data_IF_579421491061
#
_entry.id   IF_579421491061
#
_cell.length_a   1.000
_cell.length_b   1.000
_cell.length_c   1.000
_cell.angle_alpha   90.00
_cell.angle_beta   90.00
_cell.angle_gamma   90.00
#
_symmetry.space_group_name_H-M   'P 1'
#
loop_
_entity.id
_entity.type
_entity.pdbx_description
1 polymer ?
#
# COMPACT_ATOMS: atom_id res chain seq x y z
N UNK A 1 10.97 -4.73 7.11
CA UNK A 1 11.75 -3.98 6.35
C UNK A 1 10.94 -3.73 5.04
N UNK A 2 10.66 -3.03 4.18
CA UNK A 2 10.27 -2.64 2.75
C UNK A 2 11.29 -3.57 1.60
N UNK A 3 10.61 -4.50 1.25
CA UNK A 3 11.36 -5.09 -0.08
C UNK A 3 10.77 -5.25 -1.62
N UNK A 4 11.39 -4.74 -2.55
CA UNK A 4 10.49 -4.85 -3.93
C UNK A 4 10.35 -6.06 -4.04
N UNK A 5 9.21 -6.29 -4.77
CA UNK A 5 9.56 -7.80 -5.65
C UNK A 5 9.23 -7.97 -6.87
N UNK A 6 9.94 -8.34 -7.34
CA UNK A 6 10.62 -8.19 -8.93
C UNK A 6 9.92 -9.10 -9.91
N UNK A 7 9.44 -9.11 -11.12
CA UNK A 7 8.82 -10.31 -11.84
C UNK A 7 9.37 -11.12 -11.65
N UNK A 8 10.56 -11.60 -11.59
CA UNK A 8 11.27 -12.81 -11.21
C UNK A 8 11.41 -13.78 -9.71
N UNK A 9 10.98 -12.73 -9.00
CA UNK A 9 11.23 -12.84 -7.53
C UNK A 9 9.98 -13.91 -7.35
N UNK A 10 9.74 -14.95 -7.76
CA UNK A 10 8.68 -16.18 -7.22
C UNK A 10 9.05 -16.35 -5.62
N UNK A 11 9.27 -16.22 -5.10
CA UNK A 11 9.30 -16.23 -3.64
C UNK A 11 8.50 -15.19 -3.18
N UNK A 12 9.07 -13.86 -3.40
CA UNK A 12 8.60 -12.53 -3.11
C UNK A 12 6.81 -12.37 -3.01
N UNK A 13 6.70 -13.26 -4.51
CA UNK A 13 5.53 -13.24 -5.57
C UNK A 13 4.15 -14.17 -4.70
N UNK A 14 4.96 -15.58 -4.34
CA UNK A 14 4.11 -16.39 -3.39
C UNK A 14 3.96 -15.87 -1.93
N UNK A 15 4.57 -15.14 -1.18
CA UNK A 15 4.04 -14.37 -0.01
C UNK A 15 3.11 -13.44 -0.20
N UNK A 16 3.63 -12.69 -1.51
CA UNK A 16 2.02 -11.80 -1.34
C UNK A 16 1.37 -12.26 -2.08
N UNK A 17 0.87 -12.94 -2.33
CA UNK A 17 0.00 -13.89 -3.21
C UNK A 17 -0.96 -14.68 -1.82
N UNK A 18 0.05 -15.24 -1.05
CA UNK A 18 -0.89 -15.91 0.28
C UNK A 18 -1.11 -15.10 1.08
N UNK A 19 -0.18 -13.70 0.93
CA UNK A 19 -1.19 -12.59 2.15
C UNK A 19 -2.26 -12.06 1.88
N UNK A 20 -2.30 -11.64 0.36
CA UNK A 20 -3.50 -11.36 -0.66
C UNK A 20 -4.50 -12.06 -0.18
N UNK A 21 -4.65 -13.91 -0.91
CA UNK A 21 -5.88 -14.57 -0.82
C UNK A 21 -5.97 -14.61 0.95
N UNK A 22 -5.33 -14.77 2.44
CA UNK A 22 -5.75 -14.76 3.11
C UNK A 22 -6.65 -13.60 4.08
N UNK A 23 -6.63 -12.53 3.29
CA UNK A 23 -7.35 -11.41 3.71
C UNK A 23 -9.09 -11.45 3.20
N UNK A 24 -8.96 -12.72 1.90
CA UNK A 24 -10.30 -12.89 1.30
C UNK A 24 -11.19 -14.21 1.71
N UNK A 25 -9.77 -15.52 2.26
CA UNK A 25 -10.20 -16.67 2.52
C UNK A 25 -11.75 -16.36 3.47
N UNK A 26 -13.01 -17.12 3.36
CA UNK A 26 -13.62 -16.82 3.69
C UNK A 26 -15.16 -15.55 2.84
N UNK A 27 -14.92 -14.59 1.93
CA UNK A 27 -15.79 -13.70 1.56
C UNK A 27 -16.07 -14.10 0.27
N UNK A 28 -15.09 -14.66 -0.59
CA UNK A 28 -15.04 -15.33 -2.15
C UNK A 28 -14.18 -16.34 -2.64
N UNK A 29 -14.81 -17.56 -2.93
CA UNK A 29 -14.42 -18.55 -2.98
C UNK A 29 -14.18 -18.37 -4.41
N UNK A 30 -14.71 -17.42 -5.23
CA UNK A 30 -14.41 -17.00 -6.91
C UNK A 30 -12.90 -16.42 -7.56
N UNK A 31 -12.55 -15.49 -5.67
CA UNK A 31 -10.97 -14.36 -6.35
C UNK A 31 -9.81 -14.83 -5.42
N UNK A 32 -8.65 -15.75 -6.10
CA UNK A 32 -7.85 -15.92 -5.56
C UNK A 32 -6.76 -15.27 -6.84
N UNK A 33 -5.33 -14.40 -5.44
CA UNK A 33 -4.45 -13.95 -6.47
C UNK A 33 -3.67 -15.56 -6.50
N UNK A 34 -3.16 -15.36 -7.67
CA UNK A 34 -1.51 -16.38 -7.96
C UNK A 34 -0.25 -15.83 -8.29
N UNK A 35 0.62 -16.11 -8.60
CA UNK A 35 2.11 -15.74 -8.84
C UNK A 35 1.86 -15.13 -10.29
N UNK A 36 1.53 -16.56 -10.97
CA UNK A 36 1.13 -15.84 -12.77
C UNK A 36 0.50 -14.22 -12.58
N UNK A 37 -0.76 -14.03 -12.12
CA UNK A 37 -1.76 -13.06 -12.13
C UNK A 37 -0.81 -11.75 -11.74
N UNK A 38 0.05 -11.90 -10.47
CA UNK A 38 1.08 -11.22 -10.34
C UNK A 38 2.12 -10.49 -11.13
N UNK A 39 2.80 -11.55 -11.65
CA UNK A 39 3.34 -11.48 -12.97
C UNK A 39 3.42 -11.00 -13.69
N UNK A 40 1.90 -10.82 -14.24
CA UNK A 40 1.12 -10.57 -15.66
C UNK A 40 0.95 -9.26 -15.31
N UNK A 41 0.57 -8.61 -13.98
CA UNK A 41 0.57 -7.71 -13.39
C UNK A 41 1.83 -6.53 -13.89
N UNK A 42 3.13 -7.08 -13.12
CA UNK A 42 4.34 -6.64 -13.24
C UNK A 42 4.83 -6.73 -15.00
N UNK A 43 4.39 -7.44 -15.63
CA UNK A 43 4.88 -7.49 -17.39
C UNK A 43 3.78 -6.26 -18.01
N UNK A 44 3.20 -6.61 -17.82
CA UNK A 44 1.81 -5.32 -18.40
C UNK A 44 1.73 -4.00 -18.29
N UNK A 45 2.10 -4.03 -17.05
CA UNK A 45 1.85 -2.64 -16.82
C UNK A 45 3.16 -1.70 -16.42
N UNK A 46 3.70 -1.25 -17.67
CA UNK A 46 5.23 -0.51 -17.94
C UNK A 46 6.24 0.05 -16.75
N UNK A 47 4.83 0.35 -15.58
CA UNK A 47 5.75 0.97 -14.36
C UNK A 47 4.79 0.37 -12.91
N UNK A 48 4.83 -1.13 -13.21
CA UNK A 48 3.96 -1.94 -12.18
C UNK A 48 5.23 -1.83 -11.07
N UNK A 49 4.91 -1.53 -9.48
CA UNK A 49 5.83 -2.00 -8.50
C UNK A 49 5.08 -2.32 -7.43
N UNK A 50 6.08 -3.39 -7.01
CA UNK A 50 5.00 -4.22 -6.16
C UNK A 50 6.55 -4.67 -4.37
N UNK A 51 5.41 -3.89 -3.76
CA UNK A 51 6.16 -3.71 -2.64
C UNK A 51 5.50 -4.54 -1.39
N UNK A 52 6.72 -5.45 -0.70
CA UNK A 52 6.14 -6.20 0.61
C UNK A 52 6.77 -5.72 1.77
N UNK A 53 6.05 -6.00 2.81
CA UNK A 53 6.83 -5.48 4.05
C UNK A 53 6.00 -6.41 5.15
N UNK A 54 7.16 -6.90 5.96
CA UNK A 54 6.81 -7.83 7.25
C UNK A 54 7.60 -7.22 8.28
N UNK A 55 7.11 -7.71 9.49
CA UNK A 55 8.04 -7.35 10.92
C UNK A 55 6.75 -8.00 11.71
N UNK A 56 6.97 -8.02 12.93
CA UNK A 56 6.69 -8.86 13.78
C UNK A 56 5.09 -9.06 14.05
N UNK A 57 4.44 -7.63 14.25
CA UNK A 57 3.58 -6.98 14.09
C UNK A 57 2.30 -7.15 12.80
N UNK A 58 2.82 -7.12 11.57
CA UNK A 58 1.91 -6.87 11.06
C UNK A 58 3.00 -7.07 9.55
N UNK A 59 2.35 -7.49 8.21
CA UNK A 59 2.63 -7.38 6.80
C UNK A 59 1.45 -6.51 6.41
N UNK A 60 2.43 -5.78 5.44
CA UNK A 60 1.85 -5.19 4.20
C UNK A 60 2.27 -5.08 2.60
N UNK A 61 1.42 -5.34 1.79
CA UNK A 61 1.48 -5.86 0.42
C UNK A 61 0.96 -4.44 -0.61
N UNK A 62 2.01 -3.94 -1.22
CA UNK A 62 1.75 -2.61 -2.00
C UNK A 62 1.93 -2.81 -3.42
N UNK A 63 0.93 -2.48 -4.18
CA UNK A 63 0.56 -2.30 -5.70
C UNK A 63 0.62 -0.90 -5.94
N UNK A 64 1.88 -0.31 -7.07
CA UNK A 64 1.45 0.51 -7.54
C UNK A 64 1.63 1.06 -8.97
N UNK A 65 1.13 1.94 -9.80
CA UNK A 65 1.54 1.81 -11.38
C UNK A 65 1.67 3.14 -11.82
N UNK A 66 2.50 3.59 -12.82
CA UNK A 66 2.39 4.98 -12.99
C UNK A 66 1.19 4.92 -13.87
N UNK A 67 0.18 5.84 -14.15
CA UNK A 67 -0.71 6.90 -14.84
C UNK A 67 -0.17 7.76 -15.86
N UNK A 68 0.23 7.52 -17.05
CA UNK A 68 0.01 8.41 -18.19
C UNK A 68 -0.75 9.64 -18.38
N UNK A 69 -1.95 8.94 -18.06
CA UNK A 69 -2.76 10.18 -17.98
C UNK A 69 -3.03 11.30 -17.71
N UNK A 70 -2.81 11.01 -16.13
CA UNK A 70 -2.38 12.32 -15.13
C UNK A 70 -1.18 12.65 -15.04
N UNK A 71 -0.09 11.93 -15.17
CA UNK A 71 1.28 11.90 -15.33
C UNK A 71 1.10 11.73 -13.07
N UNK A 72 1.24 10.39 -13.04
CA UNK A 72 1.20 10.17 -11.20
C UNK A 72 1.76 8.87 -10.94
N UNK A 73 1.98 8.55 -10.14
CA UNK A 73 2.08 6.89 -9.44
C UNK A 73 0.91 6.93 -8.91
N UNK A 74 0.09 5.46 -9.29
CA UNK A 74 -1.14 5.39 -8.53
C UNK A 74 -0.89 4.00 -7.98
N UNK A 75 -1.41 4.05 -6.34
CA UNK A 75 -1.68 2.88 -5.74
C UNK A 75 -3.00 2.56 -6.13
N UNK A 76 -2.59 0.92 -6.83
CA UNK A 76 -4.02 0.04 -6.98
C UNK A 76 -4.36 -0.98 -6.17
N UNK A 77 -3.44 -0.80 -5.44
CA UNK A 77 -3.49 -1.96 -4.33
C UNK A 77 -2.91 -1.85 -2.90
N UNK A 78 -3.68 -2.05 -2.04
CA UNK A 78 -2.96 -1.82 -0.24
C UNK A 78 -3.87 -2.92 -0.01
N UNK A 79 -3.04 -3.26 0.91
CA UNK A 79 -3.80 -4.85 1.85
C UNK A 79 -2.70 -4.35 3.02
N UNK A 80 -3.08 -4.74 4.48
CA UNK A 80 -2.17 -4.81 5.94
C UNK A 80 -3.42 -6.12 6.21
N UNK A 81 -2.34 -6.85 7.09
CA UNK A 81 -2.72 -8.12 7.56
C UNK A 81 -2.11 -7.49 9.34
N UNK A 82 -2.91 -7.77 10.11
CA UNK A 82 -2.00 -7.57 11.22
C UNK A 82 -1.81 -8.95 12.03
N UNK A 83 -1.08 -9.16 12.55
CA UNK A 83 -0.08 -10.75 13.26
C UNK A 83 -0.39 -10.39 15.07
N UNK A 84 -0.86 -9.23 15.38
CA UNK A 84 -1.57 -8.95 16.85
C UNK A 84 -2.17 -8.03 16.58
N UNK A 85 -2.74 -8.16 17.55
CA UNK A 85 -3.99 -6.63 17.54
C UNK A 85 -3.48 -5.23 17.60
N UNK A 86 -3.67 -4.82 16.48
CA UNK A 86 -3.39 -2.84 16.60
C UNK A 86 -3.31 -2.49 17.93
N UNK A 87 -1.77 -1.91 18.67
CA UNK A 87 -2.41 -1.05 19.93
C UNK A 87 -2.26 0.28 19.31
N UNK A 88 -1.36 0.99 17.86
CA UNK A 88 -0.79 2.37 17.79
C UNK A 88 -0.95 2.19 15.98
N UNK A 89 -2.38 3.06 15.77
CA UNK A 89 -1.71 3.29 14.27
C UNK A 89 -0.66 4.66 14.00
N UNK A 90 -0.05 5.17 14.64
CA UNK A 90 0.99 5.74 14.01
C UNK A 90 1.98 4.94 13.83
N UNK A 91 2.43 3.54 14.26
CA UNK A 91 3.24 2.75 13.88
C UNK A 91 2.87 2.27 11.82
N UNK A 92 1.95 2.24 11.93
CA UNK A 92 1.68 2.33 10.49
C UNK A 92 1.71 2.97 9.82
N UNK A 93 1.18 4.27 9.96
CA UNK A 93 0.98 5.36 9.41
C UNK A 93 2.47 5.97 9.08
N UNK A 94 3.79 5.39 10.05
CA UNK A 94 4.93 5.47 10.03
C UNK A 94 5.29 4.88 8.86
N UNK A 95 5.02 3.65 9.09
CA UNK A 95 5.68 2.56 7.71
C UNK A 95 4.84 2.68 6.65
N UNK A 96 4.30 3.51 6.76
CA UNK A 96 3.35 3.44 5.17
C UNK A 96 4.23 5.11 4.19
N UNK A 97 4.54 5.35 5.10
CA UNK A 97 5.12 7.21 4.69
C UNK A 97 6.74 6.66 4.50
N UNK A 98 7.15 5.91 5.11
CA UNK A 98 8.34 5.18 5.04
C UNK A 98 8.58 4.88 3.07
N UNK A 99 7.55 3.68 2.99
CA UNK A 99 7.06 3.70 1.59
C UNK A 99 6.70 4.41 0.65
N UNK A 100 5.65 5.61 1.07
CA UNK A 100 5.64 6.51 0.39
C UNK A 100 6.99 7.25 -0.36
N UNK A 101 7.84 7.58 0.61
CA UNK A 101 9.13 8.11 0.66
C UNK A 101 10.16 7.55 -0.53
N UNK A 102 10.08 6.12 -0.45
CA UNK A 102 10.87 5.40 -1.84
C UNK A 102 10.17 5.80 -2.69
N UNK A 103 9.08 5.53 -2.58
CA UNK A 103 8.32 5.90 -4.22
C UNK A 103 8.34 7.19 -5.07
N UNK A 104 8.37 8.24 -3.95
CA UNK A 104 8.68 9.42 -4.46
C UNK A 104 9.83 9.70 -4.41
N UNK A 105 10.77 9.55 -4.14
CA UNK A 105 11.89 9.44 -4.21
C UNK A 105 12.48 8.73 -5.77
N UNK A 106 12.25 7.73 -5.59
CA UNK A 106 12.45 7.17 -7.30
C UNK A 106 11.52 7.78 -8.06
N UNK A 107 10.71 7.58 -8.23
CA UNK A 107 9.43 8.17 -9.58
C UNK A 107 10.01 10.21 -9.63
N UNK A 108 10.08 10.95 -9.01
CA UNK A 108 9.96 12.40 -8.71
C UNK A 108 8.34 12.70 -9.65
N UNK A 109 7.46 11.80 -8.77
CA UNK A 109 6.51 12.35 -9.00
C UNK A 109 4.87 11.92 -7.82
N UNK A 110 4.08 12.98 -8.03
CA UNK A 110 3.05 12.49 -7.13
C UNK A 110 2.23 11.53 -7.19
N UNK A 111 2.62 10.80 -5.83
CA UNK A 111 1.93 9.49 -5.13
C UNK A 111 0.25 9.77 -5.39
N UNK A 112 -0.71 9.03 -5.84
CA UNK A 112 -2.30 9.30 -5.24
C UNK A 112 -2.33 7.93 -4.67
N UNK A 113 -3.12 7.58 -3.54
CA UNK A 113 -3.66 6.74 -3.05
C UNK A 113 -5.30 6.76 -3.04
N UNK A 114 -6.09 5.61 -3.16
CA UNK A 114 -7.61 5.96 -3.12
C UNK A 114 -7.70 5.81 -1.35
N UNK A 115 -8.77 6.62 -0.78
CA UNK A 115 -9.21 7.02 0.18
C UNK A 115 -10.27 5.52 0.82
N UNK A 116 -10.69 4.59 -0.57
CA UNK A 116 -11.46 3.57 -0.29
C UNK A 116 -10.75 2.69 -1.32
N UNK A 117 -9.82 2.07 -0.64
CA UNK A 117 -9.00 0.87 -1.53
C UNK A 117 -10.24 -0.77 -1.38
N UNK A 118 -10.15 -1.28 -2.39
CA UNK A 118 -11.22 -2.30 -2.19
C UNK A 118 -10.98 -3.29 -0.49
N UNK A 119 -9.93 -2.97 0.11
CA UNK A 119 -9.89 -4.22 1.68
C UNK A 119 -9.21 -2.96 2.36
N UNK A 120 -10.11 -2.50 3.26
CA UNK A 120 -9.25 -1.51 4.72
C UNK A 120 -10.17 -2.07 5.90
N UNK A 121 -9.48 -2.76 6.74
CA UNK A 121 -9.92 -2.79 7.96
C UNK A 121 -10.24 -1.88 8.88
N UNK A 122 -10.10 -0.80 8.75
CA UNK A 122 -10.41 0.48 9.48
C UNK A 122 -11.54 0.21 10.55
N UNK A 123 -12.67 -0.26 9.84
CA UNK A 123 -13.92 -0.84 10.68
C UNK A 123 -13.42 -2.02 11.92
N UNK A 124 -12.51 -2.52 12.38
CA UNK A 124 -11.86 -3.31 13.52
C UNK A 124 -11.24 -2.45 13.99
N UNK A 125 -10.64 -1.32 13.88
CA UNK A 125 -9.38 -0.59 14.61
C UNK A 125 -10.74 0.21 15.46
N UNK A 126 -11.59 0.84 15.38
CA UNK A 126 -12.26 1.81 16.04
C UNK A 126 -11.84 3.02 15.89
N UNK A 127 -10.81 3.52 15.20
CA UNK A 127 -10.43 5.00 15.26
C UNK A 127 -11.11 5.81 14.34
N UNK A 128 -12.03 6.55 14.43
CA UNK A 128 -12.24 7.92 13.62
C UNK A 128 -11.29 8.11 12.53
N UNK A 129 -12.33 8.57 11.32
CA UNK A 129 -11.99 8.81 10.19
C UNK A 129 -11.21 10.22 9.66
N UNK A 130 -11.53 10.94 11.17
CA UNK A 130 -10.65 12.50 10.92
C UNK A 130 -9.46 12.21 11.69
N UNK A 131 -9.29 11.67 13.29
CA UNK A 131 -8.27 11.38 13.33
C UNK A 131 -7.37 10.82 12.89
N UNK A 132 -7.83 10.11 12.18
CA UNK A 132 -7.12 9.00 10.92
C UNK A 132 -5.81 9.92 10.34
N UNK A 133 -6.76 10.89 9.33
CA UNK A 133 -6.57 11.82 8.50
C UNK A 133 -5.54 12.86 8.83
N UNK A 134 -5.93 13.18 9.99
CA UNK A 134 -4.99 14.55 11.13
C UNK A 134 -3.38 13.54 11.11
N UNK A 135 -3.76 12.26 12.04
CA UNK A 135 -2.67 11.58 12.08
C UNK A 135 -1.05 11.42 11.06
N UNK A 136 -1.71 10.99 10.05
CA UNK A 136 -1.52 10.59 8.46
C UNK A 136 -0.60 11.76 8.22
N UNK A 137 -1.28 13.04 7.77
CA UNK A 137 -0.92 14.21 7.49
C UNK A 137 0.57 14.64 8.38
N UNK A 138 0.21 14.56 9.64
CA UNK A 138 1.29 14.75 10.94
C UNK A 138 2.75 13.51 10.69
N UNK A 139 2.06 12.44 10.52
CA UNK A 139 3.12 11.84 10.21
C UNK A 139 4.26 11.24 9.14
N UNK A 140 3.31 11.97 7.86
CA UNK A 140 4.15 11.94 6.64
C UNK A 140 4.69 13.31 6.58
N UNK A 141 4.15 14.22 7.01
CA UNK A 141 5.33 15.41 7.33
C UNK A 141 6.76 15.38 7.71
N UNK A 142 6.44 14.66 9.00
CA UNK A 142 7.52 14.53 9.69
C UNK A 142 9.12 13.32 8.48
N UNK A 143 8.27 13.01 8.01
CA UNK A 143 9.12 12.35 6.69
C UNK A 143 9.66 12.75 5.42
N UNK A 144 9.40 14.69 5.61
CA UNK A 144 9.28 15.13 4.80
C UNK A 144 8.90 15.01 2.82
N UNK A 145 7.10 14.44 3.75
CA UNK A 145 6.29 14.46 2.51
C UNK A 145 4.98 15.67 2.90
N UNK A 146 4.77 16.45 1.74
CA UNK A 146 3.50 17.27 1.32
C UNK A 146 2.19 16.14 1.72
N UNK A 147 1.04 16.07 2.50
CA UNK A 147 -0.21 15.51 1.96
C UNK A 147 -1.05 16.24 1.48
N UNK A 148 -1.85 16.00 0.59
CA UNK A 148 -3.11 16.76 0.13
C UNK A 148 -4.24 15.94 -0.04
N UNK A 149 -5.03 16.29 1.07
CA UNK A 149 -6.22 15.78 1.01
C UNK A 149 -7.44 15.81 0.57
N UNK A 150 -7.89 15.26 -0.28
CA UNK A 150 -8.88 14.87 -1.29
C UNK A 150 -10.25 14.84 -0.84
N UNK A 151 -11.19 14.46 -1.51
CA UNK A 151 -12.74 13.80 -1.02
C UNK A 151 -12.27 12.44 -1.23
N UNK A 152 -11.59 11.85 -2.49
CA UNK A 152 -12.02 10.45 -2.70
C UNK A 152 -10.33 9.89 -2.53
N UNK A 153 -9.49 10.43 -2.36
CA UNK A 153 -8.10 9.93 -2.84
C UNK A 153 -6.84 11.40 -1.47
N UNK A 154 -6.32 11.01 -1.37
CA UNK A 154 -4.87 11.16 -0.81
C UNK A 154 -3.63 11.39 -2.13
N UNK A 155 -3.03 12.82 -1.48
CA UNK A 155 -1.67 12.99 -3.06
C UNK A 155 -0.69 13.33 -2.21
N UNK A 156 0.60 12.55 -2.48
CA UNK A 156 1.85 12.81 -1.49
C UNK A 156 3.06 13.29 -2.85
N UNK A 157 3.37 14.38 -1.91
CA UNK A 157 4.53 14.78 -3.15
C UNK A 157 5.74 15.02 -1.79
N UNK A 158 7.36 14.89 -2.34
CA UNK A 158 7.97 15.56 -1.80
C UNK A 158 7.93 17.08 -1.11
N UNK A 159 8.91 17.29 -0.11
CA UNK A 159 8.42 18.75 0.30
C UNK A 159 9.68 19.67 -0.32
#
# INVERSE_FOLDING_TARGET
MWKEILVDDIEGLEKYSDNVNAAYCGNDETWQSSVNWLQNILKWKREAHCYFYEDDDLQICIMNKYDHTLDRIVNFQFFVKFLKVPTNTDKLNKVCAQNCKVVLERFNKIVRVSKYIEYFYIRDTGFSLKETTNNQIRVYNNEGITVTDFEKYWEYELM
#
